data_IF_182351522864
#
_entry.id   IF_182351522864
#
_cell.length_a   1.000
_cell.length_b   1.000
_cell.length_c   1.000
_cell.angle_alpha   90.00
_cell.angle_beta   90.00
_cell.angle_gamma   90.00
#
_symmetry.space_group_name_H-M   'P 1'
#
loop_
_entity.id
_entity.type
_entity.pdbx_description
1 polymer ?
#
# COMPACT_ATOMS: atom_id res chain seq x y z
N UNK A 1 -2.89 3.68 5.80
CA UNK A 1 -3.12 3.22 4.38
C UNK A 1 -4.38 2.35 4.16
N UNK A 2 -5.28 2.75 3.17
CA UNK A 2 -5.81 1.52 2.73
C UNK A 2 -5.87 1.25 1.49
N UNK A 3 -5.66 -0.33 1.02
CA UNK A 3 -5.60 -0.68 -0.44
C UNK A 3 -7.31 -1.35 -0.43
N UNK A 4 -7.82 -1.24 -1.60
CA UNK A 4 -8.99 -1.83 -1.95
C UNK A 4 -9.27 -3.02 -3.52
N UNK A 5 -9.70 -3.53 -3.64
CA UNK A 5 -9.86 -4.02 -4.74
C UNK A 5 -10.53 -3.43 -5.54
N UNK A 6 -11.49 -2.32 -5.45
CA UNK A 6 -12.17 -1.04 -5.57
C UNK A 6 -11.45 -0.19 -6.58
N UNK A 7 -10.24 -0.42 -6.64
CA UNK A 7 -9.22 0.87 -7.36
C UNK A 7 -8.54 -0.28 -8.29
N UNK A 8 -8.60 -1.40 -8.14
CA UNK A 8 -9.26 -2.13 -10.09
C UNK A 8 -10.32 -2.40 -10.30
N UNK A 9 -10.54 -2.89 -11.31
CA UNK A 9 -11.69 -3.56 -12.15
C UNK A 9 -12.53 -4.58 -11.15
N UNK A 10 -12.02 -5.22 -10.32
CA UNK A 10 -11.98 -6.37 -10.44
C UNK A 10 -14.09 -6.48 -9.00
N UNK A 11 -14.17 -5.22 -8.20
CA UNK A 11 -15.27 -5.56 -7.83
C UNK A 11 -16.27 -5.08 -8.64
N UNK A 12 -16.13 -3.84 -9.31
CA UNK A 12 -17.37 -3.69 -10.42
C UNK A 12 -17.59 -4.76 -11.41
N UNK A 13 -16.57 -5.80 -11.67
CA UNK A 13 -16.79 -7.24 -12.65
C UNK A 13 -17.65 -7.82 -11.96
N UNK A 14 -17.40 -8.55 -10.53
CA UNK A 14 -18.36 -8.99 -9.83
C UNK A 14 -19.72 -8.09 -9.09
N UNK A 15 -19.78 -7.32 -9.65
CA UNK A 15 -21.42 -6.37 -8.65
C UNK A 15 -21.05 -6.07 -7.43
N UNK A 16 -19.80 -6.29 -6.66
CA UNK A 16 -19.87 -6.28 -5.48
C UNK A 16 -19.45 -4.61 -4.99
N UNK A 17 -20.54 -4.04 -4.15
CA UNK A 17 -20.13 -2.92 -3.39
C UNK A 17 -18.53 -2.44 -3.08
N UNK A 18 -18.29 -1.27 -3.44
CA UNK A 18 -16.99 -1.04 -2.83
C UNK A 18 -16.62 -1.37 -1.32
N UNK A 19 -17.64 -1.24 -0.23
CA UNK A 19 -17.77 -1.62 0.94
C UNK A 19 -17.87 -2.79 1.28
N UNK A 20 -18.38 -3.78 0.38
CA UNK A 20 -18.77 -5.06 1.02
C UNK A 20 -17.66 -6.04 0.93
N UNK A 21 -17.19 -6.71 1.59
CA UNK A 21 -16.24 -7.44 2.29
C UNK A 21 -15.70 -8.14 1.48
N UNK A 22 -15.95 -9.05 0.31
CA UNK A 22 -15.70 -9.77 -1.03
C UNK A 22 -14.78 -8.53 -2.12
N UNK A 23 -14.96 -7.13 -1.61
CA UNK A 23 -14.18 -6.32 -2.14
C UNK A 23 -13.14 -6.18 -1.31
N UNK A 24 -12.34 -6.82 -1.47
CA UNK A 24 -11.42 -7.44 -0.19
C UNK A 24 -10.45 -5.63 -0.06
N UNK A 25 -10.19 -5.50 1.37
CA UNK A 25 -9.26 -4.31 1.58
C UNK A 25 -8.15 -4.67 2.63
N UNK A 26 -7.53 -4.40 2.51
CA UNK A 26 -6.32 -4.28 3.62
C UNK A 26 -5.69 -2.99 3.89
N UNK A 27 -5.87 -3.27 5.25
CA UNK A 27 -5.44 -1.75 5.78
C UNK A 27 -4.01 -1.59 6.72
N UNK A 28 -2.97 -0.73 6.16
CA UNK A 28 -1.80 -0.51 7.25
C UNK A 28 -2.01 0.65 7.57
N UNK A 29 -1.25 0.36 9.43
CA UNK A 29 -0.90 1.31 10.52
C UNK A 29 0.27 1.41 10.60
N UNK A 30 0.83 2.24 11.00
CA UNK A 30 2.15 2.53 11.26
C UNK A 30 2.97 4.33 11.47
N UNK A 31 4.12 4.59 11.09
CA UNK A 31 4.47 5.60 11.20
C UNK A 31 5.43 6.17 9.87
N UNK A 32 5.29 6.97 8.84
CA UNK A 32 6.07 7.32 8.00
C UNK A 32 7.58 7.80 8.55
N UNK A 33 8.67 7.17 7.72
CA UNK A 33 9.97 7.10 7.39
C UNK A 33 10.55 8.03 6.36
N UNK A 34 10.67 8.73 6.78
CA UNK A 34 11.95 9.11 5.50
C UNK A 34 12.94 8.16 5.14
N UNK A 35 13.08 7.24 4.20
CA UNK A 35 14.20 6.57 3.14
C UNK A 35 15.84 7.33 3.29
N UNK A 36 16.60 6.72 3.65
CA UNK A 36 17.98 6.72 3.99
C UNK A 36 19.11 6.26 3.28
N UNK A 37 20.44 6.24 2.97
CA UNK A 37 21.45 5.32 3.40
C UNK A 37 20.73 4.04 2.19
N UNK A 38 21.37 3.07 2.15
CA UNK A 38 21.18 2.02 1.16
C UNK A 38 19.66 1.18 0.81
N UNK A 39 18.69 2.03 1.66
CA UNK A 39 17.28 1.91 1.06
C UNK A 39 17.01 2.67 -0.31
N UNK A 40 17.75 3.69 -0.87
CA UNK A 40 17.31 4.90 -1.05
C UNK A 40 17.49 4.15 -2.35
N UNK A 41 18.44 3.54 -3.01
CA UNK A 41 18.05 2.95 -4.56
C UNK A 41 17.41 2.38 -5.15
N UNK A 42 16.50 1.21 -3.94
CA UNK A 42 15.45 0.34 -3.65
C UNK A 42 14.16 1.42 -3.96
N UNK A 43 13.86 2.17 -2.73
CA UNK A 43 13.22 3.14 -2.64
C UNK A 43 12.82 3.80 -4.46
N UNK A 44 13.48 4.41 -4.85
CA UNK A 44 13.41 5.05 -5.99
C UNK A 44 13.12 4.04 -7.10
N UNK A 45 14.01 3.23 -7.27
CA UNK A 45 13.51 2.19 -8.57
C UNK A 45 11.76 1.38 -8.15
N UNK A 46 11.55 1.07 -6.73
CA UNK A 46 9.80 0.91 -6.81
C UNK A 46 9.20 1.87 -7.10
N UNK A 47 9.29 2.92 -6.94
CA UNK A 47 8.12 4.24 -7.18
C UNK A 47 8.18 4.48 -8.36
N UNK A 48 9.03 4.72 -9.53
CA UNK A 48 9.73 5.35 -10.31
C UNK A 48 9.30 3.82 -11.54
N UNK A 49 9.57 2.62 -11.18
CA UNK A 49 8.46 1.90 -12.31
C UNK A 49 7.19 1.65 -12.10
N UNK A 50 6.78 1.93 -11.07
CA UNK A 50 5.26 1.81 -11.33
C UNK A 50 4.58 3.30 -11.20
N UNK A 51 5.32 4.62 -11.49
CA UNK A 51 5.02 5.77 -11.49
C UNK A 51 6.19 6.57 -12.33
N UNK A 52 6.14 6.09 -13.35
CA UNK A 52 7.17 7.13 -14.32
C UNK A 52 6.85 8.58 -14.67
N UNK A 53 5.87 9.12 -14.73
CA UNK A 53 5.62 10.20 -14.57
C UNK A 53 6.66 11.10 -13.25
N UNK A 54 6.71 10.59 -12.00
CA UNK A 54 7.35 11.04 -11.06
C UNK A 54 8.80 11.46 -11.29
N UNK A 55 9.67 10.85 -12.49
CA UNK A 55 11.02 10.79 -12.81
C UNK A 55 10.88 12.71 -13.21
N UNK A 56 10.20 12.90 -13.95
CA UNK A 56 10.14 14.07 -14.43
C UNK A 56 9.23 15.33 -13.69
N UNK A 57 9.13 14.88 -12.22
CA UNK A 57 8.45 16.08 -11.42
C UNK A 57 9.81 16.79 -11.10
N UNK A 58 9.02 18.26 -11.23
CA UNK A 58 10.02 19.26 -10.88
C UNK A 58 10.91 19.66 -9.65
N UNK A 59 12.05 19.25 -9.58
CA UNK A 59 12.98 19.26 -8.50
C UNK A 59 12.91 20.24 -7.28
N UNK A 60 12.51 21.66 -7.81
CA UNK A 60 12.48 22.72 -7.08
C UNK A 60 11.41 22.64 -6.06
N UNK A 61 10.57 21.15 -5.99
CA UNK A 61 9.60 20.57 -4.76
C UNK A 61 10.23 20.07 -3.36
N UNK A 62 11.48 20.41 -3.77
CA UNK A 62 12.60 19.13 -2.73
C UNK A 62 11.66 17.61 -2.63
N UNK A 63 11.55 17.00 -3.34
CA UNK A 63 10.79 15.37 -3.10
C UNK A 63 11.93 14.45 -2.43
N UNK A 64 11.36 13.67 -1.67
CA UNK A 64 12.49 12.74 -1.05
C UNK A 64 11.10 11.40 -0.96
N UNK A 65 12.24 10.86 -0.73
CA UNK A 65 11.39 9.03 -0.66
C UNK A 65 11.28 8.89 0.85
N UNK A 66 9.87 8.35 0.88
CA UNK A 66 8.99 8.04 2.23
C UNK A 66 8.85 6.37 1.89
N UNK A 67 8.52 5.74 3.04
CA UNK A 67 8.50 4.40 3.79
C UNK A 67 7.30 4.52 4.90
N UNK A 68 6.29 3.56 4.89
CA UNK A 68 5.20 3.12 5.73
C UNK A 68 6.38 2.12 6.97
N UNK A 69 6.32 2.33 7.66
CA UNK A 69 6.80 1.32 8.92
C UNK A 69 5.38 0.65 9.55
N UNK A 70 5.26 -0.44 9.11
CA UNK A 70 3.79 -1.21 9.56
C UNK A 70 4.24 -1.71 10.86
N UNK A 71 3.01 -1.30 11.65
CA UNK A 71 3.03 -1.80 12.67
C UNK A 71 1.54 -2.54 13.27
N UNK A 72 0.67 -2.41 12.65
CA UNK A 72 -0.76 -3.40 12.62
C UNK A 72 -1.17 -3.08 11.47
N UNK A 73 -1.66 -4.66 10.86
CA UNK A 73 -2.41 -4.72 9.45
C UNK A 73 -3.80 -5.90 9.78
N UNK A 74 -4.85 -4.88 8.79
CA UNK A 74 -6.08 -5.41 9.12
C UNK A 74 -6.32 -5.73 7.26
N UNK A 75 -7.27 -7.15 7.70
CA UNK A 75 -7.70 -7.77 6.00
C UNK A 75 -9.00 -7.95 6.54
N UNK A 76 -9.96 -7.26 5.41
CA UNK A 76 -11.72 -6.73 5.50
C UNK A 76 -11.54 -7.87 3.98
N UNK A 77 -11.78 -9.46 3.68
CA UNK A 77 -11.93 -10.13 2.67
C UNK A 77 -12.91 -11.09 2.75
N UNK A 78 -13.75 -11.29 3.91
CA UNK A 78 -15.41 -11.74 3.97
C UNK A 78 -15.87 -11.87 5.45
N UNK A 79 -16.78 -12.36 4.96
CA UNK A 79 -17.77 -12.17 6.19
C UNK A 79 -17.11 -12.68 7.49
N UNK A 80 -17.65 -12.04 8.74
CA UNK A 80 -17.50 -12.67 9.85
C UNK A 80 -15.79 -11.47 10.75
N UNK A 81 -15.28 -9.93 10.32
CA UNK A 81 -14.95 -9.56 10.55
C UNK A 81 -13.73 -9.67 10.14
N UNK A 82 -12.78 -8.57 10.22
CA UNK A 82 -11.46 -8.67 10.05
C UNK A 82 -10.40 -9.41 10.95
N UNK A 83 -9.55 -9.97 9.77
CA UNK A 83 -8.49 -10.69 10.64
C UNK A 83 -7.39 -9.99 10.46
N UNK A 84 -6.59 -9.58 11.82
CA UNK A 84 -5.36 -9.85 12.14
C UNK A 84 -3.87 -10.16 12.04
N UNK A 85 -3.01 -9.22 10.91
CA UNK A 85 -1.93 -9.61 10.17
C UNK A 85 -0.69 -9.21 11.64
N UNK A 86 0.11 -9.68 11.38
CA UNK A 86 1.44 -9.42 12.29
C UNK A 86 2.30 -8.66 11.07
N UNK A 87 3.10 -7.62 11.33
CA UNK A 87 4.31 -7.23 10.09
C UNK A 87 4.91 -8.57 10.51
N UNK A 88 5.58 -9.78 10.83
CA UNK A 88 6.03 -10.55 10.64
C UNK A 88 5.30 -11.78 9.90
N UNK A 89 4.34 -12.10 10.28
CA UNK A 89 3.85 -13.01 9.13
C UNK A 89 3.26 -12.03 7.37
N UNK A 90 3.13 -10.92 7.63
CA UNK A 90 3.16 -10.27 6.16
C UNK A 90 4.64 -10.27 5.56
N UNK A 91 5.80 -9.92 6.46
CA UNK A 91 7.10 -9.97 5.14
C UNK A 91 7.41 -11.09 5.19
N UNK A 92 6.81 -12.55 5.77
CA UNK A 92 7.35 -13.39 5.70
C UNK A 92 7.47 -14.73 4.63
N UNK A 93 7.08 -13.36 3.13
CA UNK A 93 7.09 -14.41 1.96
C UNK A 93 8.45 -14.29 1.64
#
# INVERSE_FOLDING_TARGET
LTLSLAATDYCRKKGYDPEDPLCAHVIFSGTMLKVNGTEAAFAKNALFSRHPEMVNWPASHNWFFMKLNITNIWVLDYFGGVKIVTPEEYYSV
#
